data_IF_212408223764
#
_entry.id   IF_212408223764
#
_cell.length_a   1.000
_cell.length_b   1.000
_cell.length_c   1.000
_cell.angle_alpha   90.00
_cell.angle_beta   90.00
_cell.angle_gamma   90.00
#
_symmetry.space_group_name_H-M   'P 1'
#
loop_
_entity.id
_entity.type
_entity.pdbx_description
1 polymer ?
#
# COMPACT_ATOMS: atom_id res chain seq x y z
N UNK A 1 0.42 23.04 30.77
CA UNK A 1 -0.97 22.10 30.70
C UNK A 1 -1.69 22.53 29.73
N UNK A 2 -2.07 21.79 28.66
CA UNK A 2 -2.77 22.92 27.76
C UNK A 2 -4.04 21.73 27.58
N UNK A 3 -5.10 22.43 28.46
CA UNK A 3 -6.47 21.64 28.35
C UNK A 3 -7.31 21.95 26.99
N UNK A 4 -7.34 20.81 25.50
CA UNK A 4 -8.08 21.10 24.38
C UNK A 4 -9.34 20.85 25.02
N UNK A 5 -10.68 21.49 25.26
CA UNK A 5 -11.59 21.39 25.30
C UNK A 5 -12.22 21.06 23.73
N UNK A 6 -13.30 19.62 23.92
CA UNK A 6 -13.93 19.47 22.75
C UNK A 6 -15.17 20.26 23.08
N UNK A 7 -15.73 21.28 22.65
CA UNK A 7 -16.78 22.50 22.76
C UNK A 7 -17.88 21.24 21.82
N UNK A 8 -18.40 20.49 21.95
CA UNK A 8 -19.72 20.00 21.46
C UNK A 8 -20.76 20.84 21.52
N UNK A 9 -20.73 22.40 20.32
CA UNK A 9 -21.66 23.10 20.46
C UNK A 9 -23.38 22.95 20.03
N UNK A 10 -24.53 22.36 21.23
CA UNK A 10 -25.68 22.37 20.79
C UNK A 10 -26.17 23.70 21.53
N UNK A 11 -26.90 24.37 20.60
CA UNK A 11 -28.15 25.35 20.99
C UNK A 11 -29.04 25.44 21.56
N UNK A 12 -29.20 24.92 22.73
CA UNK A 12 -29.98 24.77 24.03
C UNK A 12 -29.89 24.06 24.65
N UNK A 13 -29.62 24.67 26.25
CA UNK A 13 -29.60 23.89 27.42
C UNK A 13 -28.09 24.13 28.00
N UNK A 14 -28.10 25.14 28.96
CA UNK A 14 -26.55 24.63 29.76
C UNK A 14 -27.14 24.22 31.22
N UNK A 15 -26.77 22.82 30.85
CA UNK A 15 -26.55 21.73 31.71
C UNK A 15 -24.68 22.14 32.23
N UNK A 16 -24.50 22.02 33.47
CA UNK A 16 -23.25 22.11 33.53
C UNK A 16 -22.80 20.36 33.25
N UNK A 17 -21.99 19.96 32.10
CA UNK A 17 -21.88 18.95 32.19
C UNK A 17 -20.05 18.63 32.93
N UNK A 18 -20.28 17.66 33.77
CA UNK A 18 -18.79 17.71 34.23
C UNK A 18 -17.94 16.85 33.32
N UNK A 19 -17.35 17.43 32.99
CA UNK A 19 -15.92 17.27 31.99
C UNK A 19 -14.81 16.62 32.98
N UNK A 20 -14.99 14.95 32.79
CA UNK A 20 -13.40 14.21 33.22
C UNK A 20 -12.60 14.07 32.18
N UNK A 21 -11.31 15.17 33.09
CA UNK A 21 -10.53 15.21 31.78
C UNK A 21 -9.74 13.87 31.52
N UNK A 22 -10.29 13.70 30.34
CA UNK A 22 -9.29 12.38 29.83
C UNK A 22 -7.94 12.17 30.02
N UNK A 23 -7.66 11.59 30.31
CA UNK A 23 -5.70 11.61 30.22
C UNK A 23 -5.01 11.42 29.18
N UNK A 24 -3.52 11.63 28.97
CA UNK A 24 -3.33 11.96 27.48
C UNK A 24 -3.23 10.38 26.78
N UNK A 25 -3.25 9.43 27.13
CA UNK A 25 -3.57 7.92 26.79
C UNK A 25 -4.86 7.94 26.06
N UNK A 26 -5.71 8.32 26.85
CA UNK A 26 -7.10 8.00 26.29
C UNK A 26 -7.81 8.97 25.11
N UNK A 27 -7.43 10.14 24.78
CA UNK A 27 -6.46 11.61 24.26
C UNK A 27 -6.49 10.50 22.79
N UNK A 28 -5.03 10.65 23.04
CA UNK A 28 -4.23 9.26 21.88
C UNK A 28 -4.99 8.41 20.97
N UNK A 29 -5.69 7.44 22.39
CA UNK A 29 -6.19 6.59 21.55
C UNK A 29 -7.85 6.83 21.16
N UNK A 30 -8.31 7.79 21.37
CA UNK A 30 -9.32 8.54 20.68
C UNK A 30 -9.53 9.02 19.45
N UNK A 31 -7.85 9.80 19.44
CA UNK A 31 -7.73 10.47 18.83
C UNK A 31 -6.94 10.09 16.97
N UNK A 32 -6.27 8.59 17.88
CA UNK A 32 -6.14 7.53 16.78
C UNK A 32 -6.82 7.17 15.85
N UNK A 33 -8.28 6.15 16.87
CA UNK A 33 -9.52 5.57 16.61
C UNK A 33 -10.31 6.56 15.53
N UNK A 34 -10.13 8.08 15.65
CA UNK A 34 -10.59 8.67 14.50
C UNK A 34 -10.05 8.71 13.35
N UNK A 35 -8.99 9.39 14.04
CA UNK A 35 -7.72 9.70 12.55
C UNK A 35 -7.46 8.71 11.73
N UNK A 36 -7.66 7.35 12.57
CA UNK A 36 -7.26 6.23 11.53
C UNK A 36 -8.66 5.21 10.88
N UNK A 37 -9.49 5.82 11.70
CA UNK A 37 -10.86 5.78 11.16
C UNK A 37 -10.99 4.99 9.69
N UNK A 38 -10.57 4.22 9.04
CA UNK A 38 -10.88 3.94 7.64
C UNK A 38 -9.98 5.04 6.82
N UNK A 39 -9.20 4.72 6.72
CA UNK A 39 -7.93 5.54 5.79
C UNK A 39 -7.71 4.70 4.82
N UNK A 40 -8.36 5.52 3.56
CA UNK A 40 -8.37 4.86 2.34
C UNK A 40 -7.32 5.59 1.77
N UNK A 41 -6.17 4.40 0.61
CA UNK A 41 -5.76 4.18 0.03
C UNK A 41 -5.45 5.91 -0.70
N UNK A 42 -4.28 6.12 -1.26
CA UNK A 42 -4.35 7.34 -2.09
C UNK A 42 -4.79 7.16 -3.32
N UNK A 43 -5.36 8.41 -3.85
CA UNK A 43 -5.21 8.23 -5.32
C UNK A 43 -4.08 8.40 -6.24
N UNK A 44 -2.94 8.78 -5.73
CA UNK A 44 -1.93 8.47 -6.29
C UNK A 44 -1.33 7.21 -6.54
N UNK A 45 -2.11 6.37 -5.21
CA UNK A 45 -1.78 4.62 -5.09
C UNK A 45 -2.47 4.47 -5.85
N UNK A 46 -3.64 3.85 -5.85
CA UNK A 46 -4.92 3.40 -6.83
C UNK A 46 -4.47 3.05 -8.10
N UNK A 47 -4.34 4.59 -9.07
CA UNK A 47 -4.49 4.73 -9.61
C UNK A 47 -2.90 4.26 -10.86
N UNK A 48 -1.75 4.16 -10.17
CA UNK A 48 -0.21 3.16 -9.81
C UNK A 48 -1.10 1.76 -10.09
N UNK A 49 -1.60 1.56 -8.95
CA UNK A 49 -1.58 0.01 -8.92
C UNK A 49 -2.84 -0.55 -10.18
N UNK A 50 -3.92 0.33 -9.89
CA UNK A 50 -4.63 -0.13 -11.47
C UNK A 50 -4.04 -0.08 -12.71
N UNK A 51 -3.22 0.71 -12.58
CA UNK A 51 -2.25 0.92 -14.12
C UNK A 51 -1.55 -0.42 -14.18
N UNK A 52 -0.88 -0.56 -12.83
CA UNK A 52 0.67 -1.94 -13.09
C UNK A 52 -0.62 -2.85 -13.14
N UNK A 53 -1.91 -3.41 -12.41
CA UNK A 53 -2.93 -4.36 -12.70
C UNK A 53 -3.28 -4.75 -13.96
N UNK A 54 -3.83 -3.22 -14.99
CA UNK A 54 -4.26 -3.71 -15.95
C UNK A 54 -2.69 -3.77 -17.29
N UNK A 55 -1.79 -3.60 -16.95
CA UNK A 55 -0.82 -3.88 -17.87
C UNK A 55 -0.46 -5.39 -17.80
N UNK A 56 -0.17 -5.87 -16.71
CA UNK A 56 -0.05 -7.40 -15.99
C UNK A 56 -1.10 -8.06 -16.46
N UNK A 57 -2.31 -7.97 -16.04
CA UNK A 57 -3.76 -8.69 -16.69
C UNK A 57 -3.55 -8.76 -18.23
N UNK A 58 -3.46 -7.97 -18.83
CA UNK A 58 -3.42 -7.76 -20.17
C UNK A 58 -2.46 -8.53 -20.60
N UNK A 59 -1.07 -8.70 -20.13
CA UNK A 59 0.43 -9.00 -21.20
C UNK A 59 0.72 -8.07 -21.55
N UNK A 60 0.63 -6.74 -21.29
CA UNK A 60 1.30 -5.67 -22.72
C UNK A 60 2.10 -4.67 -21.79
N UNK A 61 2.49 -5.40 -20.20
CA UNK A 61 3.93 -4.48 -19.68
C UNK A 61 4.69 -4.89 -19.99
N UNK A 62 5.51 -3.23 -20.58
CA UNK A 62 6.95 -3.27 -21.57
C UNK A 62 7.95 -3.96 -21.11
N UNK A 63 8.13 -4.40 -19.60
CA UNK A 63 9.21 -4.61 -19.36
C UNK A 63 9.09 -6.38 -18.98
N UNK A 64 8.36 -6.55 -19.46
CA UNK A 64 7.75 -8.01 -19.99
C UNK A 64 7.93 -8.88 -21.44
N UNK A 65 8.38 -7.74 -22.09
CA UNK A 65 8.12 -7.95 -23.53
C UNK A 65 8.99 -9.13 -24.11
N UNK A 66 8.06 -10.09 -24.46
CA UNK A 66 9.04 -11.81 -24.54
C UNK A 66 8.56 -13.02 -23.85
N UNK A 67 8.04 -12.41 -22.82
CA UNK A 67 7.59 -13.05 -21.89
C UNK A 67 5.88 -13.81 -21.75
N UNK A 68 5.76 -15.04 -21.79
CA UNK A 68 4.38 -15.55 -21.52
C UNK A 68 3.61 -16.05 -20.57
N UNK A 69 3.52 -14.78 -19.55
CA UNK A 69 3.15 -15.13 -18.17
C UNK A 69 1.69 -14.72 -17.92
N UNK A 70 1.02 -14.55 -18.84
CA UNK A 70 -0.69 -14.27 -18.85
C UNK A 70 -1.24 -15.73 -17.86
N UNK A 71 -0.70 -16.65 -18.81
CA UNK A 71 -1.11 -18.38 -18.94
C UNK A 71 -1.40 -18.85 -16.92
N UNK A 72 0.10 -18.11 -16.10
CA UNK A 72 0.26 -18.45 -15.09
C UNK A 72 -0.82 -17.53 -14.20
N UNK A 73 -1.69 -16.95 -14.53
CA UNK A 73 -2.73 -16.38 -13.67
C UNK A 73 -3.93 -17.79 -13.09
N UNK A 74 -4.10 -18.50 -14.25
CA UNK A 74 -4.68 -19.73 -14.34
C UNK A 74 -3.99 -20.94 -13.83
N UNK A 75 -2.72 -21.46 -14.37
CA UNK A 75 -2.15 -22.30 -14.21
C UNK A 75 -1.39 -22.50 -12.97
N UNK A 76 -0.79 -21.13 -12.10
CA UNK A 76 0.39 -21.26 -11.34
C UNK A 76 -0.04 -19.66 -10.59
N UNK A 77 -1.16 -19.20 -9.94
CA UNK A 77 -1.16 -17.95 -9.63
C UNK A 77 -0.80 -17.62 -8.42
N UNK A 78 0.05 -18.36 -8.08
CA UNK A 78 1.13 -18.04 -7.01
C UNK A 78 2.41 -17.48 -7.57
N UNK A 79 2.92 -17.69 -8.29
CA UNK A 79 3.63 -16.86 -9.59
C UNK A 79 3.35 -15.32 -9.27
N UNK A 80 2.23 -15.03 -9.85
CA UNK A 80 1.09 -13.72 -10.17
C UNK A 80 1.19 -12.94 -8.67
N UNK A 81 0.72 -13.81 -7.66
CA UNK A 81 0.68 -13.46 -6.26
C UNK A 81 2.17 -12.78 -5.62
N UNK A 82 2.96 -13.70 -5.61
CA UNK A 82 4.38 -13.19 -5.61
C UNK A 82 4.79 -11.55 -6.06
N UNK A 83 4.24 -11.61 -7.80
CA UNK A 83 4.49 -10.18 -7.94
C UNK A 83 3.90 -9.12 -7.52
N UNK A 84 2.51 -9.75 -7.39
CA UNK A 84 1.73 -8.41 -6.68
C UNK A 84 2.62 -7.97 -5.37
N UNK A 85 2.82 -8.80 -4.48
CA UNK A 85 3.65 -8.80 -2.77
C UNK A 85 4.63 -7.94 -3.41
N UNK A 86 5.50 -8.04 -4.34
CA UNK A 86 6.30 -7.52 -4.51
C UNK A 86 6.19 -6.28 -4.97
N UNK A 87 5.75 -5.93 -6.30
CA UNK A 87 5.46 -4.47 -6.63
C UNK A 87 4.81 -3.78 -5.02
N UNK A 88 3.62 -4.21 -3.92
CA UNK A 88 3.15 -3.24 -2.83
C UNK A 88 3.87 -3.68 -1.68
N UNK A 89 5.37 -4.05 -1.61
CA UNK A 89 6.30 -4.15 -0.73
C UNK A 89 6.88 -3.02 -1.00
N UNK A 90 7.87 -2.84 -2.04
CA UNK A 90 8.67 -1.86 -2.55
C UNK A 90 7.76 -0.60 -3.12
N UNK A 91 6.64 -0.72 -3.38
CA UNK A 91 6.10 1.11 -4.07
C UNK A 91 6.13 1.97 -2.68
N UNK A 92 6.74 2.93 -2.43
CA UNK A 92 7.04 4.07 -1.47
C UNK A 92 5.83 5.45 -1.82
N UNK A 93 5.39 5.67 -0.92
CA UNK A 93 4.91 6.80 -0.79
C UNK A 93 5.40 8.08 -0.32
N UNK A 94 5.16 9.05 -0.33
CA UNK A 94 5.13 10.48 -0.01
C UNK A 94 4.45 10.54 1.31
N UNK A 95 4.52 12.10 2.39
CA UNK A 95 4.30 12.28 3.81
C UNK A 95 2.31 12.69 2.99
N UNK A 96 2.22 13.18 1.70
CA UNK A 96 0.28 13.39 1.00
C UNK A 96 0.28 11.71 0.28
N UNK A 97 0.45 10.79 0.55
CA UNK A 97 0.53 9.53 -0.37
C UNK A 97 0.49 9.62 -1.63
N UNK A 98 1.80 10.32 -2.11
CA UNK A 98 1.86 10.32 -3.78
C UNK A 98 3.01 9.56 -3.80
N UNK A 99 2.90 8.60 -5.31
CA UNK A 99 3.72 7.30 -4.86
C UNK A 99 5.35 8.34 -5.79
N UNK A 100 6.17 7.68 -5.24
CA UNK A 100 7.23 8.65 -5.72
C UNK A 100 8.54 7.31 -6.36
N UNK A 101 8.48 5.98 -6.33
CA UNK A 101 9.46 5.22 -7.15
C UNK A 101 8.57 4.09 -7.99
N UNK A 102 7.47 4.43 -8.82
CA UNK A 102 6.46 3.48 -9.10
C UNK A 102 7.21 2.54 -10.28
N UNK A 103 8.20 2.83 -11.05
CA UNK A 103 8.84 2.24 -12.45
C UNK A 103 9.88 1.86 -11.44
N UNK A 104 10.23 1.81 -9.65
CA UNK A 104 11.18 0.94 -9.91
C UNK A 104 10.53 -0.12 -9.23
N UNK A 105 9.54 -0.05 -8.89
CA UNK A 105 8.23 -0.95 -8.15
C UNK A 105 7.93 -2.22 -8.55
N UNK A 106 7.94 -1.36 -9.69
CA UNK A 106 7.16 -2.15 -11.10
C UNK A 106 8.21 -3.39 -12.04
N UNK A 107 9.87 -2.75 -11.67
CA UNK A 107 11.39 -3.34 -12.22
C UNK A 107 11.67 -4.20 -11.56
N UNK A 108 10.98 -4.18 -9.95
CA UNK A 108 11.13 -5.41 -9.31
C UNK A 108 10.23 -6.21 -9.65
N UNK A 109 9.18 -6.21 -8.96
CA UNK A 109 7.79 -7.16 -9.52
C UNK A 109 8.11 -8.14 -10.65
N UNK A 110 8.32 -7.60 -12.08
CA UNK A 110 8.69 -8.63 -13.27
C UNK A 110 10.20 -8.48 -13.31
N UNK A 111 11.31 -8.47 -12.64
CA UNK A 111 12.44 -9.01 -12.69
C UNK A 111 11.99 -10.32 -11.62
N UNK A 112 10.91 -10.21 -11.15
CA UNK A 112 10.90 -11.91 -10.45
C UNK A 112 10.25 -12.89 -11.33
N UNK A 113 9.50 -12.19 -12.24
CA UNK A 113 9.16 -13.31 -13.44
C UNK A 113 10.14 -13.51 -14.87
N UNK A 114 10.79 -12.18 -14.92
CA UNK A 114 11.89 -12.81 -15.49
C UNK A 114 12.90 -14.19 -14.97
N UNK A 115 13.05 -13.78 -13.48
CA UNK A 115 13.69 -15.30 -12.75
C UNK A 115 13.08 -16.60 -12.93
N UNK A 116 11.88 -16.22 -12.69
CA UNK A 116 10.77 -17.44 -13.14
C UNK A 116 11.13 -18.25 -14.12
N UNK A 117 10.85 -17.61 -15.58
CA UNK A 117 11.07 -18.21 -16.81
C UNK A 117 12.28 -18.49 -17.12
N UNK A 118 13.62 -17.70 -16.99
CA UNK A 118 14.85 -17.34 -17.39
C UNK A 118 15.62 -17.85 -15.58
N UNK A 119 15.73 -18.97 -15.42
CA UNK A 119 16.69 -19.65 -14.39
C UNK A 119 17.94 -18.90 -14.37
N UNK A 120 18.46 -18.28 -15.73
CA UNK A 120 20.09 -17.71 -15.50
C UNK A 120 19.85 -16.04 -15.27
N UNK A 121 18.23 -15.24 -15.14
CA UNK A 121 18.64 -14.74 -15.15
C UNK A 121 18.44 -14.28 -13.74
N UNK A 122 20.07 -13.19 -13.48
CA UNK A 122 20.11 -12.41 -12.16
C UNK A 122 19.31 -11.36 -11.75
N UNK A 123 18.35 -11.67 -10.87
CA UNK A 123 18.02 -10.08 -9.95
C UNK A 123 18.82 -9.07 -9.53
N UNK A 124 18.75 -8.27 -9.84
CA UNK A 124 20.30 -7.04 -9.38
C UNK A 124 19.39 -5.80 -8.83
N UNK A 125 19.81 -5.46 -7.63
CA UNK A 125 20.11 -5.89 -6.92
C UNK A 125 19.33 -7.21 -6.05
N UNK A 126 19.72 -8.15 -5.49
CA UNK A 126 19.41 -9.48 -4.84
C UNK A 126 17.80 -9.09 -3.85
N UNK A 127 16.88 -9.70 -4.36
CA UNK A 127 16.10 -9.54 -3.46
C UNK A 127 16.51 -9.60 -1.93
N UNK A 128 15.96 -8.41 -0.94
CA UNK A 128 15.87 -8.69 0.61
C UNK A 128 14.72 -9.31 0.80
N UNK A 129 14.79 -9.59 1.82
CA UNK A 129 13.80 -11.31 2.24
C UNK A 129 12.21 -10.55 2.47
N UNK A 130 12.34 -9.02 3.17
CA UNK A 130 11.15 -8.41 3.18
C UNK A 130 10.34 -8.46 1.73
N UNK A 131 11.32 -7.92 0.52
CA UNK A 131 10.56 -7.79 -0.84
C UNK A 131 9.62 -8.92 -1.42
N UNK A 132 9.66 -10.00 -0.68
CA UNK A 132 9.09 -11.31 -1.16
C UNK A 132 8.51 -11.43 -0.35
N UNK A 133 7.94 -11.31 0.81
CA UNK A 133 7.11 -11.72 1.94
C UNK A 133 5.46 -11.52 2.05
N UNK A 134 4.86 -12.19 1.85
CA UNK A 134 3.21 -12.03 1.34
C UNK A 134 2.86 -12.01 2.81
N UNK A 135 2.21 -10.48 2.88
CA UNK A 135 1.61 -9.69 3.25
C UNK A 135 -0.23 -10.09 4.02
#
# INVERSE_FOLDING_TARGET
MLVLSILTFNESEYTKVSINPLNARELFLYFSKVLFKGMKLSNSFKGSLRTFTYFMASGTHSMLKGINYVELYGNEPSAIERVFAIYTNVIELDGNGIVINDEYAQKRATDYLHSYYDSTFIVQPQFEDWEIELH
#
